data_IF_010521431355
#
_entry.id   IF_010521431355
#
_cell.length_a   1.000
_cell.length_b   1.000
_cell.length_c   1.000
_cell.angle_alpha   90.00
_cell.angle_beta   90.00
_cell.angle_gamma   90.00
#
_symmetry.space_group_name_H-M   'P 1'
#
loop_
_entity.id
_entity.type
_entity.pdbx_description
1 polymer ?
#
# COMPACT_ATOMS: atom_id res chain seq x y z
N UNK A 1 -20.00 -4.04 35.17
CA UNK A 1 -20.81 -4.96 34.57
C UNK A 1 -20.77 -4.50 32.86
N UNK A 2 -20.14 -5.00 32.03
CA UNK A 2 -20.61 -5.35 30.75
C UNK A 2 -21.14 -5.81 30.14
N UNK A 3 -22.24 -5.73 29.46
CA UNK A 3 -23.65 -6.48 28.93
C UNK A 3 -22.66 -6.77 27.61
N UNK A 4 -22.00 -8.28 27.92
CA UNK A 4 -21.59 -8.77 26.60
C UNK A 4 -22.78 -9.40 25.87
N UNK A 5 -23.34 -8.50 25.40
CA UNK A 5 -24.47 -8.56 24.19
C UNK A 5 -24.32 -9.75 23.60
N UNK A 6 -24.61 -11.01 23.30
CA UNK A 6 -24.36 -11.82 22.51
C UNK A 6 -24.64 -11.23 21.13
N UNK A 7 -23.21 -11.45 20.31
CA UNK A 7 -23.31 -10.66 19.08
C UNK A 7 -24.07 -11.86 18.13
N UNK A 8 -25.19 -11.43 17.77
CA UNK A 8 -26.33 -12.11 16.88
C UNK A 8 -25.47 -12.89 15.69
N UNK A 9 -25.61 -14.03 15.91
CA UNK A 9 -24.93 -14.93 14.22
C UNK A 9 -25.69 -15.65 13.67
N UNK A 10 -27.07 -15.69 13.94
CA UNK A 10 -28.20 -16.30 13.04
C UNK A 10 -28.25 -15.60 11.44
N UNK A 11 -28.15 -16.23 10.83
CA UNK A 11 -27.66 -16.11 9.24
C UNK A 11 -29.14 -15.52 8.32
N UNK A 12 -30.41 -15.68 9.19
CA UNK A 12 -31.54 -14.89 8.70
C UNK A 12 -31.83 -13.81 9.20
N UNK A 13 -31.20 -13.28 10.37
CA UNK A 13 -31.31 -11.98 11.63
C UNK A 13 -30.52 -11.08 10.54
N UNK A 14 -29.14 -11.53 10.49
CA UNK A 14 -28.19 -10.71 10.15
C UNK A 14 -28.63 -10.45 8.65
N UNK A 15 -29.30 -11.22 7.55
CA UNK A 15 -29.55 -10.79 6.39
C UNK A 15 -30.29 -10.41 6.25
N UNK A 16 -31.64 -9.85 7.17
CA UNK A 16 -32.79 -8.82 7.30
C UNK A 16 -32.23 -7.33 7.85
N UNK A 17 -31.29 -7.61 8.74
CA UNK A 17 -30.69 -6.03 8.90
C UNK A 17 -29.28 -5.66 8.06
N UNK A 18 -29.37 -6.41 7.08
CA UNK A 18 -27.87 -6.06 6.35
C UNK A 18 -28.85 -5.21 4.92
N UNK A 19 -29.57 -6.25 5.03
CA UNK A 19 -30.86 -5.99 3.55
C UNK A 19 -31.28 -4.39 4.15
N UNK A 20 -31.47 -4.47 5.05
CA UNK A 20 -32.70 -2.85 5.70
C UNK A 20 -30.77 -1.66 5.66
N UNK A 21 -30.55 -2.07 6.05
CA UNK A 21 -29.19 -1.52 6.29
C UNK A 21 -28.45 -0.49 4.87
N UNK A 22 -28.27 -1.49 3.85
CA UNK A 22 -27.60 -1.59 2.78
C UNK A 22 -28.61 -0.74 1.89
N UNK A 23 -29.96 -1.16 1.69
CA UNK A 23 -30.65 -0.46 1.10
C UNK A 23 -31.25 1.06 1.54
N UNK A 24 -30.74 1.29 2.82
CA UNK A 24 -30.89 2.84 3.38
C UNK A 24 -29.48 3.63 2.92
N UNK A 25 -28.26 2.82 2.59
CA UNK A 25 -27.00 3.17 2.23
C UNK A 25 -27.24 3.78 0.53
N UNK A 26 -28.18 2.66 0.20
CA UNK A 26 -27.97 2.75 -1.71
C UNK A 26 -28.77 3.91 -2.49
N UNK A 27 -29.70 4.92 -1.03
CA UNK A 27 -30.34 5.41 -1.32
C UNK A 27 -30.18 6.78 -0.73
N UNK A 28 -28.52 6.70 -0.39
CA UNK A 28 -27.88 7.78 -0.04
C UNK A 28 -28.52 8.48 1.61
N UNK A 29 -29.16 7.48 2.42
CA UNK A 29 -29.11 8.05 3.72
C UNK A 29 -28.16 8.57 4.70
N UNK A 30 -27.97 9.22 5.28
CA UNK A 30 -26.94 9.26 5.67
C UNK A 30 -26.75 7.86 7.04
N UNK A 31 -26.00 7.00 6.70
CA UNK A 31 -25.52 6.07 7.92
C UNK A 31 -24.75 6.57 9.35
N UNK A 32 -25.44 5.85 10.56
CA UNK A 32 -24.18 6.25 11.84
C UNK A 32 -22.89 5.78 11.59
N UNK A 33 -21.71 5.88 12.08
CA UNK A 33 -20.75 5.28 12.21
C UNK A 33 -20.97 3.98 12.84
N UNK A 34 -21.68 3.51 13.55
CA UNK A 34 -22.11 2.60 14.24
C UNK A 34 -22.80 1.49 13.40
N UNK A 35 -23.72 2.20 12.28
CA UNK A 35 -24.60 1.48 11.46
C UNK A 35 -23.44 0.87 10.40
N UNK A 36 -22.42 1.70 10.00
CA UNK A 36 -21.87 1.40 8.44
C UNK A 36 -21.15 0.27 9.15
N UNK A 37 -20.72 0.42 10.64
CA UNK A 37 -19.90 -0.89 11.05
C UNK A 37 -20.71 -1.96 11.11
N UNK A 38 -21.70 -1.88 11.97
CA UNK A 38 -22.52 -2.87 11.94
C UNK A 38 -23.47 -3.83 10.33
N UNK A 39 -23.51 -2.66 8.89
CA UNK A 39 -23.65 -3.19 7.76
C UNK A 39 -22.24 -4.09 6.98
N UNK A 40 -20.76 -3.06 7.73
CA UNK A 40 -19.73 -3.96 7.08
C UNK A 40 -19.67 -5.59 7.82
N UNK A 41 -19.85 -5.56 9.40
CA UNK A 41 -19.35 -6.89 9.36
C UNK A 41 -20.82 -7.49 9.79
N UNK A 42 -21.77 -7.51 9.01
CA UNK A 42 -22.94 -8.34 9.22
C UNK A 42 -23.26 -8.95 7.54
N UNK A 43 -22.13 -8.05 6.25
CA UNK A 43 -22.20 -8.72 5.26
C UNK A 43 -21.13 -9.32 5.11
N UNK A 44 -19.50 -9.25 6.09
CA UNK A 44 -18.92 -10.03 5.97
C UNK A 44 -19.01 -11.47 6.64
N UNK A 45 -19.78 -11.50 7.87
CA UNK A 45 -20.59 -12.93 8.41
C UNK A 45 -21.21 -13.76 7.71
N UNK A 46 -21.97 -13.07 6.87
CA UNK A 46 -23.11 -13.47 5.67
C UNK A 46 -22.13 -14.24 4.92
N UNK A 47 -20.82 -13.78 3.99
CA UNK A 47 -20.25 -14.14 2.65
C UNK A 47 -19.10 -15.51 3.85
N UNK A 48 -18.76 -15.30 4.54
CA UNK A 48 -17.76 -16.70 4.83
C UNK A 48 -18.57 -17.73 6.17
N UNK A 49 -20.19 -17.00 6.18
CA UNK A 49 -20.71 -18.74 6.55
C UNK A 49 -21.04 -19.57 5.55
N UNK A 50 -20.73 -20.74 5.95
CA UNK A 50 -20.68 -22.25 5.25
C UNK A 50 -21.30 -22.54 3.95
N UNK A 51 -22.56 -21.93 4.40
CA UNK A 51 -24.33 -22.10 3.48
C UNK A 51 -24.23 -21.22 2.30
N UNK A 52 -23.36 -20.14 2.45
CA UNK A 52 -23.06 -19.02 1.34
C UNK A 52 -22.79 -19.34 0.40
N UNK A 53 -22.98 -19.55 -1.19
CA UNK A 53 -22.50 -19.73 -1.92
C UNK A 53 -21.59 -19.11 -3.02
N UNK A 54 -20.30 -19.01 -3.51
CA UNK A 54 -19.53 -18.12 -3.44
C UNK A 54 -19.73 -16.93 -4.59
N UNK A 55 -20.99 -17.03 -5.11
CA UNK A 55 -21.25 -15.78 -6.32
C UNK A 55 -21.74 -15.02 -5.12
N UNK A 56 -22.98 -15.37 -4.10
CA UNK A 56 -23.23 -14.09 -3.16
C UNK A 56 -22.25 -13.96 -1.95
N UNK A 57 -21.66 -14.85 -1.63
CA UNK A 57 -20.02 -14.48 -0.81
C UNK A 57 -19.51 -13.83 -1.61
N UNK A 58 -19.36 -12.80 -2.96
CA UNK A 58 -18.25 -12.10 -2.87
C UNK A 58 -19.32 -10.74 -3.32
N UNK A 59 -20.41 -11.21 -3.73
CA UNK A 59 -21.18 -9.78 -3.22
C UNK A 59 -21.26 -8.85 -2.38
N UNK A 60 -21.53 -10.40 -0.94
CA UNK A 60 -21.95 -9.67 0.40
C UNK A 60 -19.92 -8.80 0.61
N UNK A 61 -18.91 -9.55 0.45
CA UNK A 61 -17.91 -8.88 0.11
C UNK A 61 -17.92 -8.12 -0.33
N UNK A 62 -17.93 -7.45 -1.44
CA UNK A 62 -18.28 -6.13 -2.39
C UNK A 62 -18.43 -5.39 -1.54
N UNK A 63 -19.98 -5.57 -0.90
CA UNK A 63 -20.46 -4.73 0.03
C UNK A 63 -19.91 -3.89 0.68
N UNK A 64 -19.49 -5.18 1.81
CA UNK A 64 -18.64 -4.38 2.99
C UNK A 64 -17.20 -3.85 2.66
N UNK A 65 -16.84 -4.20 1.71
CA UNK A 65 -15.73 -3.39 1.82
C UNK A 65 -15.94 -2.06 0.69
N UNK A 66 -17.53 -1.57 0.08
CA UNK A 66 -17.58 -0.63 -0.11
C UNK A 66 -17.88 0.44 1.32
N UNK A 67 -18.23 -0.28 2.18
CA UNK A 67 -19.45 0.30 3.25
C UNK A 67 -17.80 0.53 3.96
N UNK A 68 -17.02 -0.32 4.48
CA UNK A 68 -15.37 -0.40 5.27
C UNK A 68 -14.62 -1.05 4.04
N UNK A 69 -13.78 0.57 3.37
CA UNK A 69 -12.31 0.27 2.69
C UNK A 69 -11.28 -0.33 3.24
N UNK A 70 -11.19 0.52 4.31
CA UNK A 70 -10.18 -0.03 5.36
C UNK A 70 -9.90 -1.34 5.93
N UNK A 71 -10.45 -2.21 6.09
CA UNK A 71 -10.92 -3.14 6.82
C UNK A 71 -10.02 -3.99 5.51
N UNK A 72 -9.24 -5.04 5.62
CA UNK A 72 -8.18 -5.98 5.04
C UNK A 72 -8.94 -7.40 4.90
N UNK A 73 -10.16 -7.74 5.81
CA UNK A 73 -10.78 -8.96 5.38
C UNK A 73 -11.63 -9.00 4.49
N UNK A 74 -12.47 -8.33 3.65
CA UNK A 74 -13.14 -7.96 2.84
C UNK A 74 -12.36 -8.44 1.14
N UNK A 75 -11.06 -7.81 1.28
CA UNK A 75 -10.54 -8.03 -0.14
C UNK A 75 -9.59 -9.40 0.27
N UNK A 76 -9.49 -9.90 1.40
CA UNK A 76 -9.02 -10.98 1.51
C UNK A 76 -9.69 -12.20 0.96
N UNK A 77 -10.95 -12.29 1.92
CA UNK A 77 -12.00 -13.21 1.47
C UNK A 77 -12.05 -13.25 0.03
N UNK A 78 -12.10 -12.21 -0.81
CA UNK A 78 -13.03 -12.28 -2.13
C UNK A 78 -11.31 -12.42 -3.11
N UNK A 79 -10.04 -12.77 -2.47
CA UNK A 79 -9.33 -12.86 -3.00
C UNK A 79 -9.01 -14.60 -2.83
N UNK A 80 -9.48 -15.06 -1.84
CA UNK A 80 -9.87 -16.51 -1.72
C UNK A 80 -10.52 -16.61 -2.33
N UNK A 81 -12.10 -16.59 -2.38
CA UNK A 81 -12.97 -17.17 -3.46
C UNK A 81 -11.98 -17.12 -5.13
N UNK A 82 -11.67 -15.86 -5.30
CA UNK A 82 -11.01 -16.21 -6.71
C UNK A 82 -10.41 -16.62 -6.94
N UNK A 83 -9.11 -17.33 -5.99
CA UNK A 83 -8.25 -18.19 -6.51
C UNK A 83 -8.29 -19.72 -6.44
N UNK A 84 -9.31 -20.45 -5.15
CA UNK A 84 -10.31 -21.80 -5.42
C UNK A 84 -11.09 -21.74 -6.56
N UNK A 85 -11.09 -20.76 -7.51
CA UNK A 85 -12.08 -20.56 -8.63
C UNK A 85 -10.78 -21.07 -9.78
N UNK A 86 -9.69 -20.68 -9.82
CA UNK A 86 -8.84 -20.14 -10.84
C UNK A 86 -8.75 -19.11 -11.39
N UNK A 87 -9.25 -18.56 -10.84
CA UNK A 87 -9.72 -16.78 -11.43
C UNK A 87 -8.39 -16.18 -11.04
N UNK A 88 -7.15 -16.16 -11.41
CA UNK A 88 -5.68 -15.28 -10.60
C UNK A 88 -5.34 -14.46 -11.00
N UNK A 89 -5.59 -13.32 -12.22
CA UNK A 89 -6.08 -12.11 -11.95
C UNK A 89 -6.90 -11.58 -11.24
N UNK A 90 -8.01 -11.76 -10.47
CA UNK A 90 -9.38 -11.65 -9.95
C UNK A 90 -8.16 -11.64 -8.75
N UNK A 91 -7.92 -12.54 -8.32
CA UNK A 91 -7.44 -13.06 -6.86
C UNK A 91 -6.23 -12.01 -6.80
N UNK A 92 -5.29 -11.67 -7.85
CA UNK A 92 -4.32 -11.11 -7.36
C UNK A 92 -4.69 -9.26 -7.06
N UNK A 93 -5.72 -8.57 -8.00
CA UNK A 93 -6.00 -7.32 -7.71
C UNK A 93 -6.55 -7.47 -6.08
N UNK A 94 -7.84 -8.63 -5.46
CA UNK A 94 -8.40 -8.42 -4.19
C UNK A 94 -7.26 -8.64 -3.38
N UNK A 95 -5.99 -9.74 -3.52
CA UNK A 95 -5.21 -9.96 -2.38
C UNK A 95 -4.00 -8.83 -2.24
N UNK A 96 -3.65 -7.91 -3.60
CA UNK A 96 -2.73 -6.39 -3.83
C UNK A 96 -3.58 -5.76 -2.89
N UNK A 97 -5.45 -5.27 -2.52
CA UNK A 97 -5.77 -4.59 -2.15
C UNK A 97 -5.77 -4.92 -0.57
N UNK A 98 -5.67 -6.75 -0.33
CA UNK A 98 -5.89 -6.61 0.99
C UNK A 98 -4.12 -6.36 2.24
N UNK A 99 -3.19 -6.77 0.52
CA UNK A 99 -1.86 -6.21 1.58
C UNK A 99 -1.68 -5.18 1.66
N UNK A 100 -2.33 -3.71 0.49
CA UNK A 100 -2.36 -2.53 1.30
C UNK A 100 -2.98 -2.18 2.39
N UNK A 101 -3.87 -2.88 2.76
CA UNK A 101 -4.63 -2.22 4.23
C UNK A 101 -3.76 -3.45 5.83
N UNK A 102 -3.57 -4.59 5.16
CA UNK A 102 -2.60 -5.47 5.88
C UNK A 102 -1.22 -5.88 5.51
N UNK A 103 -0.37 -4.70 5.73
CA UNK A 103 1.50 -4.90 5.05
C UNK A 103 1.71 -6.13 6.13
N UNK A 104 1.50 -6.29 7.11
CA UNK A 104 2.19 -7.75 7.88
C UNK A 104 1.51 -8.56 8.48
N UNK A 105 0.27 -8.73 7.74
CA UNK A 105 -0.31 -9.98 7.45
C UNK A 105 0.17 -11.35 6.63
N UNK A 106 1.25 -12.10 7.26
CA UNK A 106 1.81 -13.04 6.50
C UNK A 106 0.91 -14.09 5.71
N UNK A 107 -0.12 -14.00 5.73
CA UNK A 107 -1.46 -15.03 5.40
C UNK A 107 -1.59 -14.34 3.74
N UNK A 108 -1.88 -13.10 3.85
CA UNK A 108 -1.96 -12.36 2.66
C UNK A 108 -0.69 -12.80 1.34
N UNK A 109 0.26 -12.62 1.99
CA UNK A 109 1.90 -12.94 1.20
C UNK A 109 1.76 -14.01 0.73
N UNK A 110 1.48 -14.92 1.42
CA UNK A 110 1.49 -16.55 0.87
C UNK A 110 0.45 -16.80 -0.23
N UNK A 111 -0.46 -16.13 0.11
CA UNK A 111 -1.84 -16.11 -0.72
C UNK A 111 -1.15 -15.77 -2.36
N UNK A 112 -0.86 -14.59 -2.22
CA UNK A 112 -0.07 -13.61 -3.44
C UNK A 112 1.16 -14.42 -4.06
N UNK A 113 1.98 -15.18 -3.14
CA UNK A 113 3.02 -16.22 -3.70
C UNK A 113 2.20 -17.43 -4.77
N UNK A 114 1.23 -17.59 -3.69
CA UNK A 114 0.03 -18.69 -4.82
C UNK A 114 -0.29 -18.64 -6.23
N UNK A 115 -0.47 -17.51 -5.48
CA UNK A 115 -0.80 -16.74 -6.79
C UNK A 115 -0.19 -16.24 -8.20
N UNK A 116 0.97 -15.94 -7.77
CA UNK A 116 2.46 -15.26 -8.81
C UNK A 116 2.66 -16.45 -9.47
N UNK A 117 2.82 -17.27 -8.53
CA UNK A 117 2.74 -18.84 -9.09
C UNK A 117 2.13 -19.10 -9.97
N UNK A 118 1.08 -19.95 -10.09
CA UNK A 118 0.14 -19.85 -11.13
C UNK A 118 -0.17 -19.02 -12.32
N UNK A 119 -0.07 -17.98 -12.20
CA UNK A 119 0.11 -16.70 -13.17
C UNK A 119 1.62 -17.35 -13.92
N UNK A 120 2.85 -17.43 -13.60
CA UNK A 120 3.51 -17.52 -14.35
C UNK A 120 4.18 -19.21 -15.04
N UNK A 121 3.19 -19.91 -14.24
CA UNK A 121 2.71 -21.26 -14.38
C UNK A 121 2.18 -21.20 -16.08
N UNK A 122 1.07 -20.60 -15.58
CA UNK A 122 -0.03 -20.33 -16.74
C UNK A 122 1.01 -19.55 -18.35
N UNK A 123 1.90 -18.54 -18.11
CA UNK A 123 2.65 -18.44 -18.93
C UNK A 123 3.72 -19.18 -19.12
N UNK A 124 4.28 -19.71 -18.75
CA UNK A 124 5.33 -20.47 -19.02
C UNK A 124 4.87 -22.09 -20.45
N UNK A 125 3.83 -21.80 -19.87
CA UNK A 125 3.16 -22.94 -20.64
C UNK A 125 2.23 -22.25 -21.87
N UNK A 126 2.45 -20.82 -22.15
CA UNK A 126 2.13 -20.17 -23.76
C UNK A 126 3.56 -20.21 -24.54
N UNK A 127 3.03 -20.95 -25.92
CA UNK A 127 3.97 -21.10 -26.45
C UNK A 127 4.84 -20.04 -27.08
N UNK A 128 4.27 -19.18 -27.02
CA UNK A 128 4.87 -17.70 -27.68
C UNK A 128 6.00 -17.19 -26.96
N UNK A 129 5.47 -17.44 -25.33
CA UNK A 129 6.63 -17.17 -24.09
C UNK A 129 7.96 -17.78 -24.40
N UNK A 130 9.40 -16.79 -24.41
CA UNK A 130 10.36 -17.00 -24.73
C UNK A 130 11.18 -17.51 -23.63
N UNK A 131 10.88 -17.49 -22.49
CA UNK A 131 11.31 -18.06 -21.15
C UNK A 131 12.33 -16.94 -20.83
N UNK A 132 12.60 -15.75 -21.18
CA UNK A 132 13.22 -14.30 -20.52
C UNK A 132 13.09 -14.17 -18.97
N UNK A 133 11.60 -14.36 -18.38
CA UNK A 133 11.35 -14.41 -17.06
C UNK A 133 11.79 -15.77 -16.00
N UNK A 134 12.16 -16.73 -16.89
CA UNK A 134 13.16 -17.60 -16.33
C UNK A 134 14.49 -17.72 -15.91
N UNK A 135 15.33 -17.03 -16.67
CA UNK A 135 16.34 -16.70 -16.80
C UNK A 135 16.21 -15.84 -16.18
N UNK A 136 15.80 -14.51 -15.70
CA UNK A 136 15.83 -13.46 -14.77
C UNK A 136 15.47 -13.81 -13.96
N UNK A 137 14.34 -14.82 -13.27
CA UNK A 137 14.07 -15.05 -11.99
C UNK A 137 15.27 -16.22 -11.65
N UNK A 138 15.96 -17.09 -12.49
CA UNK A 138 17.54 -17.29 -11.91
C UNK A 138 18.28 -16.58 -11.55
N UNK A 139 18.50 -15.62 -12.35
CA UNK A 139 19.61 -14.27 -12.04
C UNK A 139 19.58 -13.98 -10.69
N UNK A 140 18.30 -13.85 -10.55
CA UNK A 140 17.40 -12.79 -9.34
C UNK A 140 17.56 -13.60 -8.46
N UNK A 141 17.30 -15.20 -8.01
CA UNK A 141 17.37 -16.49 -6.91
C UNK A 141 18.76 -16.23 -6.88
N UNK A 142 19.61 -16.41 -7.88
CA UNK A 142 21.43 -16.94 -7.65
C UNK A 142 22.01 -15.28 -6.61
N UNK A 143 21.68 -14.32 -7.36
CA UNK A 143 21.89 -12.84 -6.67
C UNK A 143 21.53 -13.06 -5.19
N UNK A 144 19.94 -14.01 -4.83
CA UNK A 144 19.60 -13.44 -3.68
C UNK A 144 20.57 -14.63 -2.70
N UNK A 145 20.55 -15.79 -3.36
CA UNK A 145 21.17 -16.69 -2.31
C UNK A 145 23.21 -16.66 -2.39
N UNK A 146 23.57 -15.59 -3.44
CA UNK A 146 24.93 -15.38 -2.81
C UNK A 146 25.07 -14.32 -2.18
N UNK A 147 24.15 -13.35 -1.49
CA UNK A 147 23.71 -12.35 -1.31
C UNK A 147 24.41 -11.05 -1.82
N UNK A 148 23.84 -11.18 -3.43
CA UNK A 148 24.16 -9.85 -4.75
C UNK A 148 22.77 -9.27 -4.70
N UNK A 149 22.00 -10.03 -4.25
CA UNK A 149 20.87 -8.99 -4.34
C UNK A 149 20.39 -8.20 -3.44
N UNK A 150 21.36 -7.64 -2.62
CA UNK A 150 21.71 -6.63 -1.67
C UNK A 150 21.83 -5.40 -2.97
N UNK A 151 21.08 -4.40 -2.80
CA UNK A 151 20.69 -2.91 -3.02
C UNK A 151 22.62 -2.52 -3.26
N UNK A 152 23.58 -2.96 -4.13
CA UNK A 152 24.77 -2.06 -4.36
C UNK A 152 25.67 -1.71 -3.13
N UNK A 153 26.06 -2.71 -2.65
CA UNK A 153 27.36 -2.33 -1.53
C UNK A 153 27.50 -1.06 -1.10
N UNK A 154 27.76 0.17 -2.00
CA UNK A 154 27.97 1.74 -1.88
C UNK A 154 26.21 2.67 -1.54
N UNK A 155 25.49 2.13 -1.68
CA UNK A 155 23.70 3.08 -1.22
C UNK A 155 23.35 2.78 0.19
N UNK A 156 23.57 3.82 0.95
CA UNK A 156 22.74 3.61 2.27
C UNK A 156 21.87 3.54 2.45
N UNK A 157 21.12 2.68 2.69
CA UNK A 157 19.93 1.94 3.12
C UNK A 157 18.96 2.61 3.48
N UNK A 158 17.62 3.42 2.79
CA UNK A 158 16.98 4.41 3.18
C UNK A 158 16.02 3.45 4.22
N UNK A 159 16.02 3.24 5.32
CA UNK A 159 15.03 2.88 6.18
C UNK A 159 13.53 3.17 6.19
N UNK A 160 12.68 2.25 6.13
CA UNK A 160 11.12 1.96 5.86
C UNK A 160 10.20 2.53 7.28
N UNK A 161 10.41 3.58 7.77
CA UNK A 161 9.70 4.33 8.42
C UNK A 161 9.11 5.70 8.18
N UNK A 162 7.84 5.89 7.57
CA UNK A 162 7.47 7.16 7.51
C UNK A 162 7.09 7.94 9.28
N UNK A 163 7.56 8.93 9.45
CA UNK A 163 7.74 9.60 10.73
C UNK A 163 8.95 9.35 11.89
N UNK A 164 9.63 8.26 11.65
CA UNK A 164 11.06 8.25 12.48
C UNK A 164 12.10 8.36 11.46
N UNK A 165 11.80 8.22 10.49
CA UNK A 165 12.99 8.60 9.03
C UNK A 165 13.11 9.73 8.86
N UNK A 166 14.69 10.28 8.82
CA UNK A 166 14.99 11.67 8.20
C UNK A 166 14.43 11.87 7.30
N UNK A 167 13.50 11.62 6.39
CA UNK A 167 12.74 11.41 4.81
C UNK A 167 11.69 11.31 5.33
N UNK A 168 10.42 12.30 5.37
CA UNK A 168 9.07 12.88 5.07
C UNK A 168 8.27 12.54 4.49
N UNK A 169 8.85 12.34 3.05
CA UNK A 169 7.92 12.62 1.66
C UNK A 169 8.95 12.02 0.47
N UNK A 170 8.16 12.09 -0.41
CA UNK A 170 8.99 11.73 -1.70
C UNK A 170 9.85 12.78 -2.76
N UNK A 171 9.73 13.94 -2.20
CA UNK A 171 11.04 14.99 -2.61
C UNK A 171 11.86 14.68 -2.18
N UNK A 172 12.29 14.39 -0.97
CA UNK A 172 13.18 14.09 0.36
C UNK A 172 13.89 13.26 -0.03
N UNK A 173 13.07 11.79 -0.88
CA UNK A 173 13.83 10.63 -1.78
C UNK A 173 14.73 11.11 -2.62
N UNK A 174 14.30 12.07 -3.75
CA UNK A 174 14.19 12.17 -4.49
C UNK A 174 15.41 13.36 -4.80
N UNK A 175 15.22 13.84 -3.94
CA UNK A 175 16.31 14.99 -3.59
C UNK A 175 17.80 14.54 -3.54
N UNK A 176 17.28 13.53 -2.29
CA UNK A 176 18.96 12.93 -2.01
C UNK A 176 19.14 11.59 -2.98
N UNK A 177 18.53 10.98 -3.94
CA UNK A 177 19.05 9.91 -5.03
C UNK A 177 19.67 10.95 -6.10
N UNK A 178 19.53 12.31 -6.18
CA UNK A 178 20.14 13.36 -6.94
C UNK A 178 21.43 13.17 -6.39
N UNK A 179 21.21 13.83 -5.71
CA UNK A 179 22.61 14.03 -4.20
C UNK A 179 23.82 13.13 -4.44
N UNK A 180 23.34 12.08 -4.69
CA UNK A 180 24.11 10.34 -4.39
C UNK A 180 25.40 10.55 -5.68
N UNK A 181 24.73 11.32 -6.89
CA UNK A 181 25.33 11.66 -8.15
C UNK A 181 26.58 12.89 -8.40
N UNK A 182 27.48 12.56 -8.80
CA UNK A 182 28.56 14.05 -8.69
C UNK A 182 27.89 15.14 -9.66
N UNK A 183 28.42 15.85 -9.17
CA UNK A 183 27.60 17.47 -9.17
C UNK A 183 27.31 18.13 -10.40
N UNK A 184 26.38 18.02 -11.12
CA UNK A 184 26.14 18.53 -12.27
C UNK A 184 24.93 19.67 -12.83
N UNK A 185 25.07 20.29 -13.49
CA UNK A 185 23.78 21.61 -13.87
C UNK A 185 22.49 20.59 -13.81
N UNK A 186 22.13 19.50 -14.48
CA UNK A 186 21.20 19.25 -14.51
C UNK A 186 20.62 18.72 -13.10
N UNK A 187 21.44 18.16 -12.38
CA UNK A 187 21.32 17.37 -11.14
C UNK A 187 21.03 18.93 -10.19
N UNK A 188 21.85 19.92 -10.25
CA UNK A 188 21.12 21.26 -9.41
C UNK A 188 20.10 21.57 -9.85
N UNK A 189 19.79 21.62 -10.82
CA UNK A 189 17.90 22.19 -11.03
C UNK A 189 16.53 21.12 -10.87
N UNK A 190 17.28 19.86 -11.07
CA UNK A 190 16.14 18.88 -10.15
C UNK A 190 16.02 18.90 -8.80
N UNK A 191 17.57 18.71 -7.98
CA UNK A 191 17.40 19.10 -6.35
C UNK A 191 17.09 20.40 -5.98
N UNK A 192 16.86 21.57 -6.66
CA UNK A 192 16.70 23.00 -6.26
C UNK A 192 14.93 22.74 -6.27
N UNK A 193 14.55 22.31 -7.42
CA UNK A 193 12.79 21.88 -7.55
C UNK A 193 12.35 21.11 -6.12
N UNK A 194 12.90 20.08 -6.34
CA UNK A 194 13.06 19.47 -4.59
C UNK A 194 12.63 19.73 -3.76
N UNK A 195 14.05 20.82 -3.18
CA UNK A 195 13.94 21.35 -2.32
C UNK A 195 12.75 22.88 -2.03
N UNK A 196 12.71 23.58 -2.98
CA UNK A 196 11.40 23.95 -2.75
C UNK A 196 10.48 23.59 -2.19
N UNK A 197 9.77 22.53 -2.76
CA UNK A 197 8.25 21.70 -2.57
C UNK A 197 8.65 21.05 -0.83
N UNK A 198 9.86 20.80 -0.61
CA UNK A 198 10.31 20.23 0.92
C UNK A 198 9.64 21.54 1.64
N UNK A 199 10.60 22.86 1.38
CA UNK A 199 10.61 24.36 2.04
C UNK A 199 8.86 24.52 2.24
N UNK A 200 8.09 24.43 0.78
CA UNK A 200 6.93 24.49 1.03
C UNK A 200 6.10 23.71 1.99
N UNK A 201 6.51 22.33 2.44
CA UNK A 201 5.34 21.46 2.87
C UNK A 201 6.20 21.04 4.28
N UNK A 202 7.50 22.05 4.52
CA UNK A 202 7.58 21.81 5.82
C UNK A 202 7.08 21.63 6.89
N UNK A 203 6.49 22.76 7.07
CA UNK A 203 5.05 23.14 8.12
C UNK A 203 3.69 21.94 8.53
N UNK A 204 3.34 21.31 7.45
CA UNK A 204 2.51 20.32 7.03
C UNK A 204 2.72 18.70 7.49
N UNK A 205 4.42 18.62 7.36
CA UNK A 205 5.01 17.08 7.73
C UNK A 205 6.30 17.69 9.34
N UNK A 206 5.80 16.10 9.92
CA UNK A 206 6.66 16.05 10.93
C UNK A 206 8.00 15.61 10.56
N UNK A 207 8.56 16.88 10.95
CA UNK A 207 10.20 16.72 10.72
C UNK A 207 10.12 17.20 9.44
N UNK A 208 9.48 18.09 8.46
CA UNK A 208 9.96 18.93 7.62
C UNK A 208 10.91 19.87 7.26
N UNK A 209 10.89 20.71 8.45
CA UNK A 209 11.88 21.48 8.43
C UNK A 209 13.53 21.35 8.64
N UNK A 210 13.65 19.99 9.23
CA UNK A 210 14.59 18.96 9.53
C UNK A 210 15.30 18.79 8.60
N UNK A 211 14.32 18.14 7.79
CA UNK A 211 14.13 17.44 6.35
C UNK A 211 15.25 18.11 4.94
N UNK A 212 14.46 19.49 5.15
CA UNK A 212 15.09 20.62 4.38
C UNK A 212 16.61 21.03 4.61
N UNK A 213 16.88 21.38 5.95
CA UNK A 213 18.33 21.85 6.70
C UNK A 213 18.98 20.80 6.09
N UNK A 214 18.89 19.32 6.12
CA UNK A 214 19.43 18.26 6.32
C UNK A 214 20.13 18.31 4.80
N UNK A 215 19.24 18.43 3.71
CA UNK A 215 19.55 17.90 2.41
C UNK A 215 19.93 19.40 1.93
N UNK A 216 19.75 20.82 2.46
CA UNK A 216 20.73 22.24 2.71
C UNK A 216 21.81 21.80 2.30
N UNK A 217 22.35 21.07 3.65
CA UNK A 217 23.55 20.93 4.35
C UNK A 217 24.43 20.16 3.14
N UNK A 218 23.88 18.61 2.52
CA UNK A 218 24.66 17.98 1.32
C UNK A 218 24.48 18.72 0.27
N UNK A 219 23.48 19.70 -0.14
CA UNK A 219 23.56 20.54 -1.00
C UNK A 219 24.93 21.47 -1.48
N UNK A 220 25.82 21.79 0.16
CA UNK A 220 26.35 23.21 -0.06
C UNK A 220 27.60 21.74 -0.81
N UNK A 221 28.32 20.52 0.48
CA UNK A 221 28.97 19.77 0.53
C UNK A 221 29.38 19.26 -1.00
N UNK A 222 28.00 19.32 -1.30
CA UNK A 222 28.30 19.07 -3.16
C UNK A 222 29.00 19.94 -3.71
N UNK A 223 29.31 21.04 -3.07
CA UNK A 223 29.75 22.11 -3.86
C UNK A 223 28.65 23.34 -4.61
N UNK A 224 27.07 22.93 -4.51
CA UNK A 224 26.20 23.98 -5.42
C UNK A 224 25.88 25.50 -4.75
N UNK A 225 25.57 26.31 -5.04
CA UNK A 225 25.75 27.22 -4.66
C UNK A 225 24.94 28.05 -3.16
N UNK A 226 25.06 28.58 -2.71
CA UNK A 226 24.46 28.89 -1.20
C UNK A 226 23.28 29.75 -1.61
N UNK A 227 22.98 30.18 -2.30
CA UNK A 227 22.46 31.31 -2.60
C UNK A 227 20.69 30.86 -2.93
N UNK A 228 21.16 29.89 -3.61
CA UNK A 228 20.05 28.69 -4.01
C UNK A 228 19.14 28.52 -2.36
N UNK A 229 19.99 27.95 -1.46
CA UNK A 229 19.43 27.94 -0.26
C UNK A 229 19.25 28.58 0.63
N UNK A 230 19.36 29.74 0.88
CA UNK A 230 19.20 31.19 1.46
C UNK A 230 17.76 31.80 0.79
N UNK A 231 17.64 31.54 -0.60
CA UNK A 231 16.48 31.91 -1.12
C UNK A 231 15.02 30.92 -0.94
N UNK A 232 15.59 29.58 -0.73
CA UNK A 232 14.43 28.83 -0.20
C UNK A 232 14.15 28.66 0.95
N UNK A 233 14.97 28.85 1.48
CA UNK A 233 14.98 29.13 3.34
C UNK A 233 13.75 30.07 3.61
N UNK A 234 13.59 30.98 3.19
CA UNK A 234 12.82 32.22 3.23
C UNK A 234 11.31 31.05 3.04
N UNK A 235 11.07 30.40 2.67
CA UNK A 235 9.58 29.58 3.12
C UNK A 235 9.27 28.99 3.98
N UNK A 236 10.54 28.49 4.58
CA UNK A 236 10.24 27.65 6.08
C UNK A 236 8.99 28.31 7.03
N UNK A 237 8.64 27.26 7.97
CA UNK A 237 7.85 28.48 8.86
C UNK A 237 9.06 28.95 9.70
N UNK A 238 8.82 30.12 10.53
CA UNK A 238 9.24 30.56 11.62
C UNK A 238 9.51 29.31 12.97
N UNK A 239 10.85 29.49 13.24
CA UNK A 239 11.12 28.77 14.33
C UNK A 239 11.64 29.03 15.72
#
# INVERSE_FOLDING_TARGET
>A
MTNTAVLENRSEVLRRVADELWTRYEQGAGLSADELEALAEACFRLAVHPGTASGAALDLLVRAHRVDPGNPKHPYHAGLIHLRHGRLEAALRWLTAAAGSAPTNHRVWAHLSIVHQGLHERRAGDPTYAGEEQQRSGEIASAVREGRDDLAEDVPVPLLRPGDCRWSGIHDISAELVLRRPAGARGRDAIADDLQRIAELADRRPGGVAAFAVLAVQWLVHGYPPATIRRLAQALPPG
#
